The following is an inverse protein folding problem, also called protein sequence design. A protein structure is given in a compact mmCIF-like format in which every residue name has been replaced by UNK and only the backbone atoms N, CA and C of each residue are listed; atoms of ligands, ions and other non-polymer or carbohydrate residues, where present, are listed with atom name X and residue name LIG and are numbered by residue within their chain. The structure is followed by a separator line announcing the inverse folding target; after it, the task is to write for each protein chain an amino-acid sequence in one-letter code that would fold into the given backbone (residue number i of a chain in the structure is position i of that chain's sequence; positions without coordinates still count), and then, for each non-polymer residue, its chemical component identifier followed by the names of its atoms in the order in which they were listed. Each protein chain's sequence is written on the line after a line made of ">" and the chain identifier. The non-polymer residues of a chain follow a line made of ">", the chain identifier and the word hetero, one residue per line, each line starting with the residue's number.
data_IF_361618062083
#
_entry.id   IF_361618062083
#
_cell.length_a   1.000
_cell.length_b   1.000
_cell.length_c   1.000
_cell.angle_alpha   90.00
_cell.angle_beta   90.00
_cell.angle_gamma   90.00
#
_symmetry.space_group_name_H-M   'P 1'
#
loop_
_entity.id
_entity.type
_entity.pdbx_description
1 polymer ?
#
# COMPACT_ATOMS: atom_id res chain seq x y z
N UNK A 1 42.48 -13.64 -34.25
CA UNK A 1 42.23 -15.42 -33.18
C UNK A 1 42.24 -14.28 -31.69
N UNK A 2 42.26 -13.35 -31.58
CA UNK A 2 42.28 -13.19 -30.12
C UNK A 2 40.80 -12.30 -30.00
N UNK A 3 40.39 -11.78 -30.80
CA UNK A 3 38.55 -10.91 -30.42
C UNK A 3 37.66 -11.86 -30.17
N UNK A 4 37.55 -13.06 -30.92
CA UNK A 4 36.50 -14.03 -30.65
C UNK A 4 36.68 -14.62 -29.13
N UNK A 5 37.91 -14.60 -28.35
CA UNK A 5 37.72 -15.41 -26.84
C UNK A 5 37.22 -14.42 -25.91
N UNK A 6 37.32 -12.68 -26.48
CA UNK A 6 36.99 -11.35 -25.22
C UNK A 6 35.32 -11.92 -25.38
N UNK A 7 35.03 -11.73 -26.23
CA UNK A 7 33.23 -12.20 -26.54
C UNK A 7 32.59 -13.28 -25.81
N UNK A 8 33.59 -14.36 -25.85
CA UNK A 8 33.09 -15.39 -25.09
C UNK A 8 33.11 -15.52 -23.95
N UNK A 9 34.10 -14.50 -22.86
CA UNK A 9 34.55 -14.49 -21.97
C UNK A 9 33.47 -13.22 -21.18
N UNK A 10 33.15 -11.94 -21.92
CA UNK A 10 31.99 -11.46 -21.95
C UNK A 10 30.47 -12.15 -21.53
N UNK A 11 30.28 -12.57 -22.32
CA UNK A 11 28.90 -14.16 -21.91
C UNK A 11 28.92 -15.19 -20.92
N UNK A 12 30.07 -15.58 -20.53
CA UNK A 12 30.46 -15.90 -19.09
C UNK A 12 30.43 -15.10 -18.01
N UNK A 13 30.89 -14.11 -18.05
CA UNK A 13 30.88 -12.78 -16.88
C UNK A 13 29.54 -11.98 -17.20
N UNK A 14 28.36 -12.55 -17.10
CA UNK A 14 26.99 -12.44 -16.58
C UNK A 14 26.73 -10.92 -16.18
N UNK A 15 26.50 -10.29 -18.00
CA UNK A 15 25.60 -9.46 -17.99
C UNK A 15 24.58 -9.89 -17.46
N UNK A 16 24.44 -10.12 -16.09
CA UNK A 16 22.64 -10.47 -15.37
C UNK A 16 22.00 -9.11 -15.22
N UNK A 17 21.24 -8.38 -16.85
CA UNK A 17 20.58 -6.97 -16.54
C UNK A 17 20.29 -7.56 -14.98
N UNK A 18 20.78 -6.32 -14.21
CA UNK A 18 20.37 -5.98 -13.24
C UNK A 18 18.50 -5.74 -13.15
N UNK A 19 17.79 -7.00 -13.21
CA UNK A 19 16.41 -6.90 -12.83
C UNK A 19 16.22 -6.51 -11.77
N UNK A 20 15.50 -5.38 -11.96
CA UNK A 20 14.98 -5.25 -10.27
C UNK A 20 14.79 -6.81 -10.31
N UNK A 21 14.40 -7.22 -8.72
CA UNK A 21 13.83 -8.63 -8.59
C UNK A 21 12.59 -8.34 -8.56
N UNK A 22 11.90 -8.97 -9.14
CA UNK A 22 10.35 -9.29 -8.85
C UNK A 22 10.18 -8.95 -7.83
N UNK A 23 9.39 -8.20 -7.33
CA UNK A 23 8.88 -8.26 -5.96
C UNK A 23 7.63 -9.15 -5.69
N UNK A 24 8.66 -10.35 -5.19
CA UNK A 24 7.64 -11.20 -4.03
C UNK A 24 8.24 -10.39 -2.52
N UNK A 25 8.82 -9.10 -2.96
CA UNK A 25 8.43 -8.10 -1.71
C UNK A 25 6.83 -7.56 -1.61
N UNK A 26 6.46 -7.77 -0.74
CA UNK A 26 4.87 -6.80 -0.30
C UNK A 26 5.02 -5.41 -0.58
N UNK A 27 4.11 -4.19 -1.47
CA UNK A 27 4.29 -3.17 -1.36
C UNK A 27 4.23 -2.36 -0.29
N UNK A 28 4.92 -1.62 -0.08
CA UNK A 28 5.07 -0.71 1.61
C UNK A 28 3.79 0.50 0.94
N UNK A 29 2.68 0.42 1.91
CA UNK A 29 2.08 1.09 1.84
C UNK A 29 1.95 2.44 2.38
N UNK A 30 3.10 2.93 2.06
CA UNK A 30 3.27 4.67 1.74
C UNK A 30 3.65 4.70 -0.03
N UNK A 31 4.21 3.78 -0.28
CA UNK A 31 4.15 3.27 -1.91
C UNK A 31 3.33 3.59 -2.46
N UNK A 32 2.54 2.63 -2.24
CA UNK A 32 1.26 2.30 -2.84
C UNK A 32 -0.06 3.63 -2.99
N UNK A 33 0.34 4.40 -1.85
CA UNK A 33 -0.34 5.55 -1.32
C UNK A 33 -0.35 6.48 -2.02
N UNK A 34 0.91 6.56 -2.61
CA UNK A 34 1.73 7.33 -3.39
C UNK A 34 0.91 7.27 -4.49
N UNK A 35 1.38 5.97 -5.58
CA UNK A 35 0.59 5.48 -6.58
C UNK A 35 -0.86 5.86 -6.98
N UNK A 36 -1.13 5.45 -5.71
CA UNK A 36 -3.07 5.82 -5.40
C UNK A 36 -3.28 7.08 -6.01
N UNK A 37 -2.53 8.34 -5.46
CA UNK A 37 -2.70 9.65 -5.45
C UNK A 37 -2.04 10.42 -6.81
N UNK A 38 -1.35 9.77 -7.04
CA UNK A 38 -1.34 9.66 -9.29
C UNK A 38 -2.56 9.14 -9.84
N UNK A 39 -3.33 8.59 -9.62
CA UNK A 39 -4.88 8.51 -10.49
C UNK A 39 -6.08 9.55 -9.70
N UNK A 40 -6.47 10.37 -10.17
CA UNK A 40 -7.12 11.12 -9.17
C UNK A 40 -8.82 10.23 -8.71
N UNK A 41 -9.07 9.73 -9.21
CA UNK A 41 -10.24 8.50 -9.17
C UNK A 41 -9.78 8.00 -7.93
N UNK A 42 -8.52 6.90 -8.04
CA UNK A 42 -8.16 6.80 -6.91
C UNK A 42 -8.06 7.35 -5.68
N UNK A 43 -7.70 8.50 -5.35
CA UNK A 43 -6.97 9.57 -4.98
C UNK A 43 -8.22 10.06 -4.09
N UNK A 44 -9.34 10.16 -4.60
CA UNK A 44 -10.62 11.07 -4.42
C UNK A 44 -11.24 9.68 -3.18
N UNK A 45 -11.31 8.22 -3.97
CA UNK A 45 -11.71 7.48 -3.07
C UNK A 45 -10.71 7.16 -1.61
N UNK A 46 -9.81 7.09 -2.09
CA UNK A 46 -8.57 6.97 -0.81
C UNK A 46 -9.25 8.12 0.15
N UNK A 47 -9.04 9.76 -0.26
CA UNK A 47 -9.16 10.50 0.87
C UNK A 47 -10.76 10.30 1.72
N UNK A 48 -12.06 9.76 0.74
CA UNK A 48 -13.26 9.52 1.88
C UNK A 48 -12.75 8.11 2.60
N UNK A 49 -11.61 7.09 2.15
CA UNK A 49 -11.46 6.03 3.18
C UNK A 49 -11.07 6.68 4.49
N UNK A 50 -9.75 7.64 4.20
CA UNK A 50 -8.82 8.39 4.93
C UNK A 50 -10.16 8.71 6.16
N UNK A 51 -11.18 9.85 5.70
CA UNK A 51 -11.96 10.37 6.63
C UNK A 51 -12.51 9.37 7.43
N UNK A 52 -12.98 8.54 6.52
CA UNK A 52 -14.27 7.28 7.27
C UNK A 52 -13.33 6.86 8.56
N UNK A 53 -12.48 6.63 8.00
CA UNK A 53 -10.84 5.74 8.92
C UNK A 53 -11.00 6.64 10.14
N UNK A 54 -10.59 7.79 10.35
CA UNK A 54 -10.52 9.08 11.31
C UNK A 54 -11.91 9.12 12.06
N UNK A 55 -13.04 9.06 11.61
CA UNK A 55 -14.18 9.01 12.17
C UNK A 55 -14.64 7.65 13.06
N UNK A 56 -14.49 6.78 12.24
CA UNK A 56 -14.51 5.48 12.87
C UNK A 56 -13.12 5.28 14.07
N UNK A 57 -12.50 6.32 14.18
CA UNK A 57 -11.40 6.25 15.03
C UNK A 57 -11.74 7.12 16.32
N UNK A 58 -12.83 8.20 15.82
CA UNK A 58 -13.25 8.98 17.30
C UNK A 58 -14.28 7.92 17.99
N UNK A 59 -15.21 7.45 17.04
CA UNK A 59 -16.66 7.38 17.30
C UNK A 59 -17.03 6.15 16.15
N UNK A 60 -17.80 4.87 16.98
CA UNK A 60 -18.02 3.87 16.11
C UNK A 60 -19.42 4.92 14.41
N UNK A 61 -19.10 4.72 13.49
CA UNK A 61 -20.02 4.92 12.46
C UNK A 61 -21.29 4.29 12.53
N UNK A 62 -22.18 5.51 12.07
CA UNK A 62 -23.64 4.99 12.59
C UNK A 62 -23.63 4.43 10.71
N UNK A 63 -24.34 3.48 11.01
CA UNK A 63 -25.38 2.58 10.01
C UNK A 63 -25.15 3.16 8.64
N UNK A 64 -25.15 4.12 8.39
CA UNK A 64 -25.44 4.83 6.80
C UNK A 64 -24.30 5.14 6.42
N UNK A 65 -23.11 5.82 7.33
CA UNK A 65 -22.07 6.16 7.28
C UNK A 65 -20.79 5.37 6.80
N UNK A 66 -21.01 4.31 7.78
CA UNK A 66 -20.19 2.89 7.42
C UNK A 66 -20.90 2.52 6.39
N UNK A 67 -22.13 2.02 5.67
CA UNK A 67 -22.27 1.60 4.23
C UNK A 67 -21.77 2.85 2.96
N UNK A 68 -21.68 3.99 3.48
CA UNK A 68 -21.00 4.86 2.44
C UNK A 68 -19.28 4.57 2.53
N UNK A 69 -18.74 4.22 3.53
CA UNK A 69 -17.31 3.87 3.55
C UNK A 69 -17.47 2.83 3.24
N UNK A 70 -18.02 1.86 3.56
CA UNK A 70 -17.51 0.33 2.23
C UNK A 70 -18.36 1.06 1.11
N UNK A 71 -18.81 1.28 0.07
CA UNK A 71 -19.35 1.49 -0.97
C UNK A 71 -18.24 2.37 -1.47
N UNK A 72 -17.53 3.00 -1.01
CA UNK A 72 -16.30 3.95 -1.20
C UNK A 72 -14.74 2.69 -1.53
N UNK A 73 -14.69 2.23 0.01
CA UNK A 73 -13.93 0.64 -0.48
C UNK A 73 -13.95 -0.32 -1.56
N UNK A 74 -15.26 -0.66 -1.69
CA UNK A 74 -15.27 -1.51 -2.68
C UNK A 74 -15.40 -0.84 -4.52
N UNK A 75 -15.61 0.61 -4.62
CA UNK A 75 -15.15 1.43 -5.51
C UNK A 75 -13.22 1.34 -5.79
N UNK A 76 -12.81 1.28 -4.95
CA UNK A 76 -11.30 1.40 -4.61
C UNK A 76 -10.64 0.11 -4.95
N UNK A 77 -10.52 -0.39 -6.62
CA UNK A 77 -9.74 -1.38 -7.07
C UNK A 77 -8.23 -1.30 -7.44
N UNK A 78 -7.77 0.13 -6.53
CA UNK A 78 -6.02 -0.20 -6.92
C UNK A 78 -5.58 -1.76 -5.88
N UNK A 79 -5.74 -2.78 -6.26
CA UNK A 79 -4.73 -3.65 -5.47
C UNK A 79 -3.14 -3.55 -4.66
N UNK A 80 -2.53 -2.47 -5.05
CA UNK A 80 -1.60 -2.40 -4.40
C UNK A 80 -1.91 -1.86 -2.96
N UNK A 81 -2.63 -0.92 -2.67
CA UNK A 81 -2.88 -0.47 -1.80
C UNK A 81 -3.89 -1.09 -0.53
N UNK A 82 -4.57 -2.11 -1.40
CA UNK A 82 -5.81 -3.25 -0.51
C UNK A 82 -4.99 -4.28 0.23
N UNK A 83 -3.31 -4.37 -0.31
CA UNK A 83 -2.53 -5.91 -0.49
C UNK A 83 -1.25 -5.46 0.14
N UNK A 84 -0.91 -3.85 0.30
CA UNK A 84 0.23 -3.40 1.06
C UNK A 84 0.44 -3.91 2.70
N UNK A 85 1.68 -4.09 2.91
CA UNK A 85 2.40 -3.68 3.90
C UNK A 85 3.05 -3.63 4.72
N UNK A 86 3.25 -3.16 5.96
CA UNK A 86 4.28 -2.43 6.96
C UNK A 86 5.63 -3.14 7.57
N UNK A 87 6.63 -2.58 7.00
CA UNK A 87 7.87 -2.90 7.36
C UNK A 87 8.33 -2.33 9.25
N UNK A 88 8.48 -3.40 9.82
CA UNK A 88 8.40 -2.81 11.45
C UNK A 88 9.87 -2.00 11.47
N UNK A 89 10.24 -1.18 12.16
CA UNK A 89 11.20 -0.53 12.32
C UNK A 89 11.93 0.58 11.19
N UNK A 90 10.85 0.47 10.30
CA UNK A 90 11.18 1.48 8.94
C UNK A 90 10.87 3.02 9.51
N UNK A 91 11.47 3.83 8.71
CA UNK A 91 11.98 5.45 9.53
C UNK A 91 10.53 5.87 9.58
N UNK A 92 9.52 5.03 8.46
CA UNK A 92 8.23 5.81 8.18
C UNK A 92 6.94 5.28 8.26
N UNK A 93 7.83 4.39 9.51
CA UNK A 93 6.60 3.18 9.67
C UNK A 93 5.21 3.84 10.52
N UNK A 94 5.07 4.69 11.59
CA UNK A 94 4.05 5.56 11.74
C UNK A 94 3.01 5.88 10.37
N UNK A 95 4.05 6.50 9.93
CA UNK A 95 2.98 7.07 8.49
C UNK A 95 2.44 5.32 7.73
N UNK A 96 3.20 4.72 7.59
CA UNK A 96 2.65 3.60 6.90
C UNK A 96 1.70 2.80 7.68
N UNK A 97 1.62 2.54 8.94
CA UNK A 97 0.59 2.22 10.01
C UNK A 97 -0.98 3.09 9.72
N UNK A 98 -0.60 3.97 9.56
CA UNK A 98 -1.98 5.36 8.88
C UNK A 98 -2.74 4.78 8.09
N UNK A 99 -1.58 4.72 7.21
CA UNK A 99 -2.38 4.49 5.56
C UNK A 99 -3.32 2.60 5.54
N UNK A 100 -2.37 1.86 6.14
CA UNK A 100 -2.66 -0.07 6.15
C UNK A 100 -3.90 0.37 7.14
N UNK A 101 -4.23 1.14 8.20
CA UNK A 101 -5.32 0.97 8.87
C UNK A 101 -6.48 1.71 8.67
N UNK A 102 -6.18 3.07 7.55
CA UNK A 102 -7.30 3.43 7.11
C UNK A 102 -7.96 2.40 5.75
N UNK A 103 -7.40 1.19 5.31
CA UNK A 103 -8.29 0.20 4.84
C UNK A 103 -8.92 -0.82 5.49
N UNK A 104 -8.08 -1.20 6.57
CA UNK A 104 -8.50 -2.55 7.26
C UNK A 104 -9.14 -2.21 8.37
N UNK A 105 -9.68 -0.75 8.96
CA UNK A 105 -10.74 -0.54 10.04
C UNK A 105 -12.23 -0.51 9.36
N UNK A 106 -12.58 -0.55 8.42
CA UNK A 106 -13.37 -0.49 7.43
C UNK A 106 -13.80 -2.15 6.98
N UNK A 107 -12.75 -2.60 6.76
CA UNK A 107 -13.20 -4.00 6.59
C UNK A 107 -13.25 -4.89 7.80
N UNK A 108 -13.19 -4.40 9.17
CA UNK A 108 -13.83 -4.69 9.76
C UNK A 108 -12.61 -5.71 11.11
N UNK A 109 -11.01 -5.37 10.55
CA UNK A 109 -10.44 -5.96 11.03
C UNK A 109 -9.63 -5.38 12.55
N UNK A 110 -10.18 -4.16 12.78
CA UNK A 110 -9.94 -3.61 14.09
C UNK A 110 -11.21 -3.58 15.05
N UNK A 111 -11.09 -4.04 16.12
CA UNK A 111 -12.35 -3.94 16.59
C UNK A 111 -12.53 -2.37 18.04
N UNK A 112 -11.42 -1.73 17.97
CA UNK A 112 -11.05 -0.69 18.32
C UNK A 112 -10.19 0.26 17.47
N UNK A 113 -11.57 1.02 16.61
CA UNK A 113 -10.42 1.98 15.73
C UNK A 113 -9.59 2.87 16.30
N UNK A 114 -9.77 3.51 17.42
CA UNK A 114 -8.83 4.70 18.18
C UNK A 114 -7.72 3.80 18.90
N UNK A 115 -7.87 2.82 19.02
CA UNK A 115 -6.60 1.57 19.56
C UNK A 115 -5.41 1.44 18.21
N UNK A 116 -6.30 1.22 17.21
CA UNK A 116 -5.41 0.86 15.58
C UNK A 116 -4.66 2.08 15.18
N UNK A 117 -5.23 3.50 15.17
CA UNK A 117 -4.38 4.47 14.69
C UNK A 117 -3.61 5.16 15.68
N UNK A 118 -3.63 4.86 16.88
CA UNK A 118 -2.68 5.58 18.06
C UNK A 118 -1.47 4.46 18.01
N UNK A 119 -1.20 3.57 17.35
CA UNK A 119 0.04 2.96 17.15
C UNK A 119 0.80 2.82 15.73
#
# INVERSE_FOLDING_TARGET
>A
MLLLGILLNIFIRGVVPSFPPLPLGFVDCVEAERGCKEDPRCKELYMTLEYCASEEAVAPLGNKARIECLEALSGLHYRPLLACKCQRGARREEHCLKVYWSIRILQGECVRACVCMSL
#
